data_IF_445884269616
#
_entry.id   IF_445884269616
#
_cell.length_a   1.000
_cell.length_b   1.000
_cell.length_c   1.000
_cell.angle_alpha   90.00
_cell.angle_beta   90.00
_cell.angle_gamma   90.00
#
_symmetry.space_group_name_H-M   'P 1'
#
loop_
_entity.id
_entity.type
_entity.pdbx_description
1 polymer ?
#
# COMPACT_ATOMS: atom_id res chain seq x y z
N UNK A 1 -1.92 18.68 19.76
CA UNK A 1 -3.27 18.59 21.06
C UNK A 1 -4.03 19.49 20.54
N UNK A 2 -3.93 21.02 20.10
CA UNK A 2 -4.87 21.81 19.90
C UNK A 2 -5.86 21.99 18.74
N UNK A 3 -5.63 20.73 17.23
CA UNK A 3 -6.68 20.40 16.60
C UNK A 3 -7.80 19.37 16.42
N UNK A 4 -7.14 18.70 17.71
CA UNK A 4 -8.56 17.52 17.63
C UNK A 4 -9.06 17.16 19.32
N UNK A 5 -10.12 16.91 19.41
CA UNK A 5 -10.82 16.99 20.80
C UNK A 5 -10.44 15.45 21.00
N UNK A 6 -9.04 15.27 21.41
CA UNK A 6 -8.40 13.95 21.74
C UNK A 6 -8.04 13.81 23.39
N UNK A 7 -8.77 12.89 24.21
CA UNK A 7 -8.21 12.64 25.30
C UNK A 7 -6.99 11.51 25.66
N UNK A 8 -6.25 12.01 26.53
CA UNK A 8 -4.66 11.42 26.61
C UNK A 8 -4.50 10.76 27.80
N UNK A 9 -4.15 9.93 28.09
CA UNK A 9 -3.74 9.01 29.08
C UNK A 9 -2.23 9.13 29.26
N UNK A 10 -1.56 9.54 30.54
CA UNK A 10 -0.03 9.14 30.13
C UNK A 10 0.45 7.94 31.15
N UNK A 11 1.14 6.78 30.34
CA UNK A 11 1.38 5.85 31.10
C UNK A 11 1.95 4.59 30.16
N UNK A 12 2.34 3.31 30.86
CA UNK A 12 3.15 2.42 29.74
C UNK A 12 1.54 1.59 29.63
N UNK A 13 1.47 1.42 28.14
CA UNK A 13 0.30 0.79 27.75
C UNK A 13 0.04 -0.36 27.60
N UNK A 14 1.19 -1.33 28.17
CA UNK A 14 1.43 -2.63 28.75
C UNK A 14 0.48 -2.75 29.73
N UNK A 15 0.51 -1.69 30.52
CA UNK A 15 -0.37 -1.73 31.57
C UNK A 15 -2.12 -1.64 31.68
N UNK A 16 -2.45 -2.56 32.42
CA UNK A 16 -4.04 -2.83 32.64
C UNK A 16 -4.87 -1.55 32.64
N UNK A 17 -4.21 -0.61 33.96
CA UNK A 17 -4.90 0.39 34.53
C UNK A 17 -4.78 1.49 33.57
N UNK A 18 -4.07 1.65 32.46
CA UNK A 18 -3.77 2.59 31.61
C UNK A 18 -4.80 2.27 30.64
N UNK A 19 -4.78 0.97 29.89
CA UNK A 19 -6.20 1.01 29.25
C UNK A 19 -7.15 0.83 29.42
N UNK A 20 -7.64 0.68 31.13
CA UNK A 20 -8.60 0.73 31.68
C UNK A 20 -8.85 2.62 31.93
N UNK A 21 -7.90 3.08 32.28
CA UNK A 21 -8.39 4.64 32.27
C UNK A 21 -8.71 5.18 31.04
N UNK A 22 -7.65 5.03 29.70
CA UNK A 22 -8.08 5.34 28.60
C UNK A 22 -9.82 5.09 28.21
N UNK A 23 -10.09 4.29 28.95
CA UNK A 23 -11.88 3.68 28.42
C UNK A 23 -12.02 2.62 27.69
N UNK A 24 -10.99 1.69 27.66
CA UNK A 24 -10.89 0.44 27.08
C UNK A 24 -12.04 -0.36 27.50
N UNK A 25 -13.14 -0.59 26.00
CA UNK A 25 -14.14 -1.63 26.60
C UNK A 25 -15.02 -2.38 25.21
N UNK A 26 -15.66 -2.70 24.81
CA UNK A 26 -16.40 -3.72 24.28
C UNK A 26 -16.41 -2.97 22.87
N UNK A 27 -16.70 -1.79 22.82
CA UNK A 27 -16.30 -1.17 21.25
C UNK A 27 -15.32 -0.21 21.09
N UNK A 28 -14.30 -0.86 21.82
CA UNK A 28 -13.24 0.37 21.74
C UNK A 28 -12.33 -0.39 20.55
N UNK A 29 -11.42 -0.22 19.42
CA UNK A 29 -10.69 -0.45 18.38
C UNK A 29 -9.33 -0.04 19.11
N UNK A 30 -8.41 -0.68 19.86
CA UNK A 30 -6.88 -0.58 19.59
C UNK A 30 -6.09 -0.48 18.75
N UNK A 31 -5.36 0.64 18.65
CA UNK A 31 -4.50 0.52 17.26
C UNK A 31 -2.63 0.42 18.51
N UNK A 32 -2.28 -0.37 18.53
CA UNK A 32 -0.79 -0.46 19.56
C UNK A 32 0.26 -0.13 18.68
N UNK A 33 1.06 0.83 18.46
CA UNK A 33 1.65 1.33 17.31
C UNK A 33 2.79 2.24 18.14
N UNK A 34 3.34 1.78 19.52
CA UNK A 34 4.69 2.46 20.16
C UNK A 34 5.51 1.64 19.23
N UNK A 35 6.69 2.11 19.48
CA UNK A 35 8.13 1.87 19.34
C UNK A 35 8.73 0.14 19.63
N UNK A 36 8.13 -0.57 20.85
CA UNK A 36 8.53 -2.09 21.24
C UNK A 36 7.13 -3.18 21.01
N UNK A 37 7.84 -3.36 19.78
CA UNK A 37 6.82 -4.91 19.30
C UNK A 37 5.83 -5.27 21.02
N UNK A 38 7.16 -5.85 21.71
CA UNK A 38 6.20 -6.70 23.22
C UNK A 38 5.11 -5.71 23.64
N UNK A 39 5.44 -4.30 24.05
CA UNK A 39 4.46 -3.74 24.27
C UNK A 39 3.35 -3.42 23.68
N UNK A 40 3.40 -3.31 22.02
CA UNK A 40 2.63 -3.82 20.79
C UNK A 40 1.75 -5.06 21.30
N UNK A 41 2.03 -5.95 21.47
CA UNK A 41 1.61 -7.54 21.56
C UNK A 41 1.02 -7.59 22.92
N UNK A 42 1.67 -7.22 24.32
CA UNK A 42 1.00 -7.01 25.08
C UNK A 42 -0.33 -6.17 25.44
N UNK A 43 0.11 -4.96 25.17
CA UNK A 43 -1.42 -4.21 24.91
C UNK A 43 -2.39 -5.30 24.21
N UNK A 44 -2.46 -5.56 22.94
CA UNK A 44 -3.42 -6.02 22.11
C UNK A 44 -3.98 -7.15 23.00
N UNK A 45 -3.16 -8.11 24.03
CA UNK A 45 -3.68 -9.53 24.63
C UNK A 45 -4.30 -8.93 25.77
N UNK A 46 -4.40 -7.77 26.59
CA UNK A 46 -4.90 -7.34 27.90
C UNK A 46 -5.96 -6.97 27.41
N UNK A 47 -5.87 -6.16 26.34
CA UNK A 47 -7.70 -5.49 25.82
C UNK A 47 -8.15 -6.83 25.19
N UNK A 48 -7.66 -7.56 24.49
CA UNK A 48 -8.85 -8.70 24.19
C UNK A 48 -8.85 -9.40 25.46
N UNK A 49 -8.29 -9.95 26.17
CA UNK A 49 -8.51 -10.65 27.13
C UNK A 49 -9.58 -9.93 28.63
N UNK A 50 -9.04 -8.98 28.59
CA UNK A 50 -9.11 -8.43 29.91
C UNK A 50 -10.75 -7.26 30.06
N UNK A 51 -10.13 -6.12 28.44
CA UNK A 51 -11.77 -5.42 28.02
C UNK A 51 -12.55 -5.92 26.88
N UNK A 52 -12.24 -6.96 26.22
CA UNK A 52 -13.03 -7.87 25.07
C UNK A 52 -12.99 -6.82 23.87
N UNK A 53 -11.84 -5.43 23.53
CA UNK A 53 -11.90 -5.06 22.71
C UNK A 53 -12.24 -5.52 21.14
N UNK A 54 -13.55 -4.77 20.56
CA UNK A 54 -13.46 -5.09 19.47
C UNK A 54 -12.85 -5.93 18.46
N UNK A 55 -11.68 -4.62 18.23
CA UNK A 55 -10.69 -5.20 17.42
C UNK A 55 -9.25 -4.63 17.98
N UNK A 56 -8.68 -5.69 17.57
CA UNK A 56 -6.92 -4.94 17.72
C UNK A 56 -6.37 -4.62 16.53
N UNK A 57 -5.43 -3.76 16.29
CA UNK A 57 -4.23 -3.51 15.24
C UNK A 57 -2.81 -3.43 15.94
N UNK A 58 -2.02 -4.24 15.53
CA UNK A 58 -0.73 -4.24 16.41
C UNK A 58 0.07 -3.65 15.24
N UNK A 59 1.08 -2.71 15.12
CA UNK A 59 2.30 -3.02 14.54
C UNK A 59 3.62 -3.32 15.12
N UNK A 60 4.08 -4.64 14.32
CA UNK A 60 5.17 -5.67 14.68
C UNK A 60 6.08 -4.77 13.82
N UNK A 61 7.54 -4.44 14.03
CA UNK A 61 8.65 -4.19 13.19
C UNK A 61 9.65 -5.28 12.75
N UNK A 62 9.60 -6.37 13.87
CA UNK A 62 10.32 -7.79 13.42
C UNK A 62 9.96 -8.49 13.11
N UNK A 63 10.21 -9.36 12.04
CA UNK A 63 9.46 -10.34 11.02
C UNK A 63 9.20 -11.62 11.92
N UNK A 64 10.10 -11.51 12.85
CA UNK A 64 9.70 -13.24 13.16
C UNK A 64 8.49 -13.16 14.37
N UNK A 65 7.87 -11.88 14.80
CA UNK A 65 6.39 -11.71 15.29
C UNK A 65 5.32 -12.37 14.36
N UNK A 66 6.01 -11.97 13.39
CA UNK A 66 4.63 -11.64 12.12
C UNK A 66 4.58 -13.13 11.81
N UNK A 67 5.56 -13.93 11.79
CA UNK A 67 5.51 -15.35 11.56
C UNK A 67 4.90 -16.03 12.12
N UNK A 68 4.97 -15.69 13.75
CA UNK A 68 4.46 -16.49 14.99
C UNK A 68 2.96 -15.98 15.70
N UNK A 69 2.24 -15.15 14.96
CA UNK A 69 1.13 -14.92 15.62
C UNK A 69 0.16 -15.73 16.40
N UNK A 70 0.16 -16.59 15.78
CA UNK A 70 -0.72 -17.70 16.80
C UNK A 70 0.11 -17.60 17.53
N UNK A 71 1.31 -18.12 18.40
CA UNK A 71 1.85 -17.81 19.56
C UNK A 71 1.32 -17.09 20.75
N UNK A 72 1.01 -16.37 19.83
CA UNK A 72 0.77 -14.74 20.86
C UNK A 72 -1.27 -15.14 21.69
N UNK A 73 -2.06 -16.38 20.93
CA UNK A 73 -2.77 -16.73 21.66
C UNK A 73 -4.06 -16.03 20.05
N UNK A 74 -4.66 -17.09 20.11
CA UNK A 74 -5.53 -17.25 18.70
C UNK A 74 -6.58 -16.04 18.90
N UNK A 75 -7.02 -14.81 17.81
CA UNK A 75 -7.58 -13.60 18.15
C UNK A 75 -7.28 -12.80 18.70
N UNK A 76 -6.27 -12.33 19.08
CA UNK A 76 -5.33 -11.64 20.51
C UNK A 76 -5.10 -10.49 19.56
N UNK A 77 -4.64 -10.93 18.39
CA UNK A 77 -4.06 -10.01 17.20
C UNK A 77 -4.82 -9.69 16.12
N UNK A 78 -5.84 -9.40 15.69
CA UNK A 78 -6.71 -9.24 14.59
C UNK A 78 -5.79 -8.74 13.31
N UNK A 79 -5.17 -7.73 13.23
CA UNK A 79 -4.57 -7.39 12.42
C UNK A 79 -3.29 -6.60 12.83
N UNK A 80 -1.90 -7.19 12.01
CA UNK A 80 -0.71 -7.21 12.54
C UNK A 80 -0.13 -5.95 11.67
N UNK A 81 0.67 -5.28 11.14
CA UNK A 81 1.24 -4.30 10.16
C UNK A 81 2.18 -4.33 10.50
N UNK A 82 3.19 -4.11 9.46
CA UNK A 82 4.69 -4.12 9.73
C UNK A 82 5.53 -3.41 8.89
N UNK A 83 5.43 -1.70 8.92
CA UNK A 83 5.67 -0.43 7.82
C UNK A 83 6.78 -1.08 7.05
N UNK A 84 7.74 -1.66 7.86
CA UNK A 84 9.59 -1.79 7.26
C UNK A 84 8.83 -2.69 6.23
N UNK A 85 8.07 -4.37 6.10
CA UNK A 85 7.95 -5.17 4.99
C UNK A 85 7.04 -3.86 4.24
N UNK A 86 5.75 -3.46 4.05
CA UNK A 86 5.49 -2.73 3.34
C UNK A 86 6.17 -2.03 2.85
N UNK A 87 6.81 -1.49 3.01
CA UNK A 87 8.04 0.01 2.47
C UNK A 87 8.73 -1.29 1.47
N UNK A 88 9.56 -2.75 2.30
CA UNK A 88 10.33 -3.39 1.18
C UNK A 88 9.76 -3.59 0.07
N UNK A 89 8.15 -4.51 0.50
CA UNK A 89 7.39 -4.72 -0.57
C UNK A 89 7.63 -3.88 -1.89
N UNK A 90 7.17 -2.73 -1.29
CA UNK A 90 6.86 -1.52 -2.28
C UNK A 90 8.38 -1.39 -3.34
N UNK A 91 9.28 -1.00 -2.71
CA UNK A 91 10.38 -0.70 -3.30
C UNK A 91 11.17 -1.65 -4.41
N UNK A 92 10.59 -2.91 -3.68
CA UNK A 92 10.85 -4.23 -4.64
C UNK A 92 9.91 -4.34 -5.60
N UNK A 93 8.75 -3.95 -5.73
CA UNK A 93 7.99 -4.17 -7.21
C UNK A 93 8.20 -3.08 -7.95
N UNK A 94 8.72 -1.82 -7.39
CA UNK A 94 9.18 -0.58 -7.97
C UNK A 94 10.52 -1.07 -8.77
N UNK A 95 11.14 -1.80 -8.01
CA UNK A 95 12.47 -2.11 -8.88
C UNK A 95 12.27 -3.33 -9.95
N UNK A 96 11.13 -4.24 -9.80
CA UNK A 96 10.90 -5.37 -10.78
C UNK A 96 10.12 -4.18 -11.97
N UNK A 97 9.57 -3.46 -11.75
CA UNK A 97 8.83 -2.97 -12.78
C UNK A 97 9.04 -1.59 -13.17
N UNK A 98 10.28 -1.47 -13.42
CA UNK A 98 10.89 0.35 -13.51
C UNK A 98 10.07 0.58 -14.97
N UNK A 99 9.84 2.14 -14.34
CA UNK A 99 8.85 2.82 -15.53
C UNK A 99 7.30 2.78 -14.67
N UNK A 100 7.35 1.74 -13.80
CA UNK A 100 5.97 2.35 -13.01
C UNK A 100 6.50 3.78 -11.95
N UNK A 101 5.21 4.42 -11.59
CA UNK A 101 5.53 5.51 -10.49
C UNK A 101 4.76 4.91 -9.25
N UNK A 102 3.76 4.15 -9.28
CA UNK A 102 3.63 3.46 -8.21
C UNK A 102 2.54 2.51 -8.55
N UNK A 103 2.79 0.95 -7.76
CA UNK A 103 2.23 0.30 -7.83
C UNK A 103 1.48 -0.61 -6.74
N UNK A 104 0.10 -0.73 -6.75
CA UNK A 104 -1.17 -1.29 -5.79
C UNK A 104 -1.20 -2.47 -6.03
N UNK A 105 -1.49 -3.59 -5.22
CA UNK A 105 -1.94 -4.63 -5.71
C UNK A 105 -2.98 -4.89 -4.51
N UNK A 106 -4.29 -5.27 -5.12
CA UNK A 106 -5.61 -5.67 -4.59
C UNK A 106 -6.22 -6.77 -5.08
N UNK A 107 -6.98 -6.84 -4.00
CA UNK A 107 -8.07 -8.47 -4.12
C UNK A 107 -7.06 -9.88 -3.99
N UNK A 108 -5.84 -9.89 -2.36
CA UNK A 108 -5.35 -10.63 -2.65
C UNK A 108 -4.32 -10.83 -4.01
N UNK A 109 -3.15 -10.28 -4.62
CA UNK A 109 -2.75 -10.21 -5.78
C UNK A 109 -2.91 -10.73 -7.04
N UNK A 110 -4.07 -10.26 -7.31
CA UNK A 110 -4.99 -10.82 -8.36
C UNK A 110 -5.18 -9.54 -8.96
N UNK A 111 -5.41 -8.75 -8.74
CA UNK A 111 -5.05 -7.40 -9.90
C UNK A 111 -4.32 -5.97 -9.01
N UNK A 112 -3.59 -5.75 -10.24
CA UNK A 112 -2.86 -4.44 -9.83
C UNK A 112 -3.17 -3.27 -10.35
N UNK A 113 -2.84 -1.94 -9.51
CA UNK A 113 -3.09 -0.98 -10.33
C UNK A 113 -1.79 -0.26 -10.18
N UNK A 114 -1.01 0.03 -11.89
CA UNK A 114 -0.05 0.93 -11.71
C UNK A 114 -0.20 2.24 -12.40
N UNK A 115 1.22 3.10 -11.82
CA UNK A 115 0.53 4.43 -12.97
C UNK A 115 1.71 4.31 -13.46
N UNK A 116 1.49 5.32 -14.28
CA UNK A 116 2.80 5.47 -15.59
C UNK A 116 2.98 6.78 -16.29
N UNK A 117 3.71 7.47 -16.10
CA UNK A 117 3.72 8.96 -16.80
C UNK A 117 4.42 8.69 -18.16
N UNK A 118 3.02 9.38 -18.98
CA UNK A 118 3.63 9.91 -20.47
C UNK A 118 4.45 10.53 -20.80
N UNK A 119 5.72 10.29 -21.49
CA UNK A 119 7.06 10.81 -21.46
C UNK A 119 6.93 11.68 -22.65
N UNK A 120 7.87 12.17 -23.29
CA UNK A 120 7.83 13.07 -24.36
C UNK A 120 7.72 12.68 -25.29
N UNK A 121 8.33 11.48 -25.72
CA UNK A 121 8.97 10.72 -26.59
C UNK A 121 7.95 9.21 -26.86
N UNK A 122 7.87 8.98 -25.84
CA UNK A 122 6.73 7.66 -24.60
C UNK A 122 5.68 7.21 -26.13
N UNK A 123 5.38 6.12 -26.39
CA UNK A 123 4.68 5.44 -27.06
C UNK A 123 3.07 5.93 -27.15
N UNK A 124 2.66 6.40 -26.13
CA UNK A 124 1.15 6.90 -25.62
C UNK A 124 1.24 8.15 -25.99
N UNK A 125 1.70 9.52 -25.65
CA UNK A 125 1.56 10.44 -26.24
C UNK A 125 0.89 10.87 -27.58
N UNK A 126 0.31 11.90 -27.95
CA UNK A 126 -0.72 11.94 -28.47
C UNK A 126 -1.22 10.75 -29.49
N UNK A 127 -1.49 9.63 -28.68
CA UNK A 127 -2.50 8.61 -29.32
C UNK A 127 -3.87 8.85 -28.17
N UNK A 128 -4.87 8.40 -29.01
CA UNK A 128 -6.10 7.73 -28.24
C UNK A 128 -5.74 6.43 -27.53
N UNK A 129 -6.33 6.85 -26.53
CA UNK A 129 -6.32 6.02 -25.53
C UNK A 129 -6.94 4.30 -25.85
N UNK A 130 -7.70 4.07 -27.33
CA UNK A 130 -8.21 3.32 -27.83
C UNK A 130 -7.38 2.33 -28.10
N UNK A 131 -6.57 3.16 -28.22
CA UNK A 131 -4.98 2.64 -29.20
C UNK A 131 -4.11 1.14 -28.67
N UNK A 132 -4.38 1.80 -27.28
CA UNK A 132 -3.82 0.97 -26.31
C UNK A 132 -4.30 -0.25 -26.58
N UNK A 133 -4.96 -0.92 -26.93
CA UNK A 133 -5.22 -1.78 -26.89
C UNK A 133 -5.39 -2.53 -27.90
N UNK A 134 -5.35 -1.78 -29.07
CA UNK A 134 -4.82 -2.29 -30.55
C UNK A 134 -2.95 -2.75 -30.48
N UNK A 135 -1.98 -1.91 -29.60
CA UNK A 135 -1.06 -2.04 -29.87
C UNK A 135 -0.77 -3.30 -28.64
N UNK A 136 -1.24 -3.55 -27.62
CA UNK A 136 -0.96 -4.62 -26.76
C UNK A 136 -2.34 -5.68 -26.77
N UNK A 137 -2.33 -6.45 -27.59
CA UNK A 137 -3.64 -7.48 -27.91
C UNK A 137 -4.15 -8.26 -26.86
N UNK A 138 -2.46 -8.78 -26.41
CA UNK A 138 -2.68 -9.84 -25.51
C UNK A 138 -3.03 -9.59 -24.10
N UNK A 139 -2.96 -8.03 -23.93
CA UNK A 139 -3.02 -7.56 -22.55
C UNK A 139 -4.56 -7.00 -22.19
N UNK A 140 -5.29 -7.67 -21.31
CA UNK A 140 -6.25 -7.14 -20.83
C UNK A 140 -6.22 -5.84 -19.62
N UNK A 141 -6.00 -4.69 -20.10
CA UNK A 141 -6.12 -3.61 -18.96
C UNK A 141 -7.05 -2.50 -19.53
N UNK A 142 -7.49 -2.29 -18.20
CA UNK A 142 -8.69 -1.09 -18.41
C UNK A 142 -8.05 0.10 -17.55
N UNK A 143 -7.98 1.36 -18.05
CA UNK A 143 -7.35 3.11 -17.92
C UNK A 143 -8.74 3.62 -17.15
N UNK A 144 -9.12 4.05 -15.33
CA UNK A 144 -9.96 3.95 -14.76
C UNK A 144 -9.82 5.94 -15.05
N UNK A 145 -8.36 6.09 -14.23
CA UNK A 145 -8.43 7.62 -14.40
C UNK A 145 -6.91 7.99 -15.12
N UNK A 146 -6.67 9.21 -15.49
CA UNK A 146 -5.68 10.31 -15.91
C UNK A 146 -5.62 11.38 -15.17
N UNK A 147 -4.22 11.48 -14.62
CA UNK A 147 -4.23 12.87 -13.67
C UNK A 147 -3.48 13.62 -14.80
N UNK A 148 -3.92 14.64 -15.00
CA UNK A 148 -3.35 15.67 -15.84
C UNK A 148 -3.12 17.15 -15.41
N UNK A 149 -1.95 17.40 -14.69
CA UNK A 149 -1.40 18.59 -13.72
C UNK A 149 -2.53 18.71 -13.02
N UNK A 150 -2.04 17.50 -12.38
CA UNK A 150 -2.45 17.24 -10.96
C UNK A 150 -4.03 17.20 -10.32
N UNK A 151 -5.07 17.01 -11.52
CA UNK A 151 -6.20 16.79 -11.74
C UNK A 151 -6.88 15.44 -12.46
N UNK A 152 -7.39 14.76 -11.72
CA UNK A 152 -8.21 13.44 -11.92
C UNK A 152 -9.04 13.95 -13.24
N UNK A 153 -9.01 13.06 -13.97
CA UNK A 153 -10.58 12.95 -14.77
C UNK A 153 -10.51 11.35 -15.26
N UNK A 154 -11.69 11.17 -15.87
CA UNK A 154 -12.16 9.52 -15.98
C UNK A 154 -12.13 9.36 -17.31
N UNK A 155 -11.17 8.77 -18.45
CA UNK A 155 -10.83 9.19 -19.74
C UNK A 155 -12.30 8.49 -20.49
N UNK A 156 -11.85 8.51 -21.87
CA UNK A 156 -12.57 7.99 -22.32
C UNK A 156 -11.61 7.27 -23.84
N UNK A 157 -12.37 6.59 -24.79
CA UNK A 157 -11.17 5.69 -25.94
C UNK A 157 -11.00 6.82 -26.78
N UNK A 158 -11.79 8.28 -27.08
CA UNK A 158 -11.26 9.17 -27.60
C UNK A 158 -10.10 10.13 -27.16
N UNK A 159 -9.78 10.38 -25.80
CA UNK A 159 -9.16 10.47 -25.07
C UNK A 159 -7.70 10.90 -25.76
N UNK A 160 -6.94 12.20 -25.97
CA UNK A 160 -5.47 12.14 -26.36
C UNK A 160 -4.85 12.37 -24.93
N UNK A 161 -4.08 11.19 -25.23
CA UNK A 161 -2.97 11.36 -24.18
C UNK A 161 -1.91 12.51 -24.23
N UNK A 162 -1.46 12.77 -23.37
CA UNK A 162 -0.70 14.19 -23.23
C UNK A 162 0.66 13.88 -23.07
N UNK A 163 1.80 14.68 -22.80
CA UNK A 163 3.17 14.66 -22.46
C UNK A 163 2.60 14.83 -20.86
N UNK A 164 3.50 14.27 -19.55
CA UNK A 164 3.20 14.57 -18.86
C UNK A 164 1.57 14.08 -18.20
N UNK A 165 0.85 13.44 -18.73
CA UNK A 165 -0.41 12.33 -18.35
C UNK A 165 -0.04 11.52 -17.71
N UNK A 166 -0.12 11.26 -16.48
CA UNK A 166 -0.03 10.08 -15.66
C UNK A 166 -1.38 9.13 -15.77
N UNK A 167 -1.00 8.08 -16.35
CA UNK A 167 -2.35 7.07 -16.54
C UNK A 167 -2.57 6.11 -15.33
N UNK A 168 -3.21 5.13 -15.13
CA UNK A 168 -3.42 3.72 -14.52
C UNK A 168 -4.35 3.38 -15.11
N UNK A 169 -3.19 2.50 -15.11
CA UNK A 169 -3.96 1.02 -15.62
C UNK A 169 -4.18 0.00 -13.88
N UNK A 170 -5.56 -0.90 -14.79
CA UNK A 170 -5.43 -1.73 -14.08
C UNK A 170 -5.70 -3.54 -14.92
N UNK A 171 -5.05 -4.27 -14.18
CA UNK A 171 -4.65 -5.50 -14.94
C UNK A 171 -4.86 -6.31 -13.88
N UNK A 172 -4.72 -7.88 -14.48
CA UNK A 172 -3.94 -8.98 -13.62
C UNK A 172 -2.86 -8.79 -13.31
N UNK A 173 -2.34 -9.84 -12.62
CA UNK A 173 -0.34 -9.53 -12.22
C UNK A 173 0.12 -9.81 -13.55
N UNK A 174 -0.04 -11.15 -14.06
CA UNK A 174 0.46 -11.28 -15.50
C UNK A 174 0.14 -10.43 -16.49
N UNK A 175 -0.32 -9.72 -16.65
CA UNK A 175 -0.89 -8.39 -17.51
C UNK A 175 -0.30 -7.61 -17.32
N UNK A 176 0.29 -6.80 -16.01
CA UNK A 176 0.84 -5.48 -15.75
C UNK A 176 2.17 -5.68 -16.01
N UNK A 177 3.05 -6.87 -15.85
CA UNK A 177 4.54 -7.10 -16.42
C UNK A 177 4.30 -6.43 -17.95
N UNK A 178 3.27 -7.40 -18.69
CA UNK A 178 3.77 -7.03 -20.25
C UNK A 178 3.30 -5.51 -20.34
N UNK A 179 2.18 -4.46 -19.64
CA UNK A 179 2.29 -3.09 -19.82
C UNK A 179 3.43 -2.97 -19.65
N UNK A 180 4.25 -3.11 -18.35
CA UNK A 180 5.24 -2.15 -17.95
C UNK A 180 6.39 -2.67 -18.89
N UNK A 181 6.42 -3.52 -19.57
CA UNK A 181 7.78 -4.39 -20.08
C UNK A 181 7.49 -3.54 -21.76
N UNK A 182 6.24 -3.48 -22.49
CA UNK A 182 6.02 -2.69 -23.78
C UNK A 182 6.30 -0.79 -23.51
N UNK A 183 6.26 -0.26 -21.82
CA UNK A 183 6.54 0.68 -21.92
C UNK A 183 7.94 1.16 -21.53
N UNK A 184 8.39 -0.08 -20.63
CA UNK A 184 10.15 -0.38 -21.11
C UNK A 184 10.84 0.00 -22.40
N UNK A 185 10.46 -0.68 -23.31
CA UNK A 185 11.05 -0.66 -25.19
C UNK A 185 11.88 1.17 -25.03
N UNK A 186 11.29 1.78 -24.07
CA UNK A 186 11.57 3.32 -24.49
C UNK A 186 12.07 3.97 -23.84
N UNK A 187 12.39 3.22 -22.58
CA UNK A 187 13.46 3.68 -21.61
C UNK A 187 14.68 3.03 -21.32
N UNK A 188 15.18 3.69 -21.40
CA UNK A 188 17.35 3.54 -20.86
C UNK A 188 16.83 3.40 -19.45
N UNK A 189 16.47 2.39 -18.87
CA UNK A 189 16.02 2.35 -17.27
C UNK A 189 17.34 1.80 -16.92
N UNK A 190 18.02 2.59 -16.04
CA UNK A 190 18.93 2.08 -14.95
C UNK A 190 18.79 0.72 -14.41
N UNK A 191 20.01 -0.33 -15.33
CA UNK A 191 19.66 -1.69 -14.60
C UNK A 191 20.93 -1.21 -12.58
N UNK A 192 21.38 0.21 -12.41
CA UNK A 192 22.11 -0.57 -11.44
C UNK A 192 21.22 0.65 -10.20
N UNK A 193 21.44 -0.47 -9.38
CA UNK A 193 20.12 0.00 -7.69
C UNK A 193 21.90 0.20 -7.17
N UNK A 194 21.70 1.16 -6.35
CA UNK A 194 22.66 1.85 -5.13
C UNK A 194 21.86 1.76 -3.63
N UNK A 195 21.83 1.17 -2.93
CA UNK A 195 21.20 1.21 -1.36
C UNK A 195 22.11 2.00 -0.53
N UNK A 196 21.65 3.03 0.06
CA UNK A 196 22.48 3.74 1.54
C UNK A 196 21.52 3.62 2.76
N UNK A 197 22.46 2.99 3.76
CA UNK A 197 21.73 2.44 4.87
C UNK A 197 20.89 1.07 4.99
N UNK A 198 20.69 1.09 6.05
CA UNK A 198 20.18 -0.56 6.28
C UNK A 198 20.59 -0.56 8.19
#
# INVERSE_FOLDING_TARGET
>A
QEDFDLATVIGHASHPSILENAGADEETILLAVTSSDECNIASCQIAKSKFRVKKTICRLSDASYLDSLDAFGEGNIDIAISPENEVTDHLVDLIKHPGAEQIETFANGSLKVVSVKAKKDGMLVNRELKSINSDMPETQTFVPAIYRKGKPFIPDGKTIIKENDELYFVAAEDDIDNVVQEMRLQDNSSSRIMIIGG
#
